data_IF_414288496465
#
_entry.id   IF_414288496465
#
_cell.length_a   1.000
_cell.length_b   1.000
_cell.length_c   1.000
_cell.angle_alpha   90.00
_cell.angle_beta   90.00
_cell.angle_gamma   90.00
#
_symmetry.space_group_name_H-M   'P 1'
#
loop_
_entity.id
_entity.type
_entity.pdbx_description
1 polymer ?
#
# COMPACT_ATOMS: atom_id res chain seq x y z
N UNK A 1 -11.29 -4.95 4.96
CA UNK A 1 -11.48 -5.01 6.65
C UNK A 1 -11.84 -3.77 7.42
N UNK A 2 -12.31 -3.79 8.46
CA UNK A 2 -12.42 -2.47 9.35
C UNK A 2 -11.64 -2.04 10.04
N UNK A 3 -11.67 -1.44 10.84
CA UNK A 3 -11.10 -0.80 12.13
C UNK A 3 -11.60 -1.83 13.43
N UNK A 4 -12.85 -2.47 12.88
CA UNK A 4 -12.85 -3.22 14.31
C UNK A 4 -12.42 -4.83 13.34
N UNK A 5 -12.35 -5.58 12.79
CA UNK A 5 -12.07 -6.79 11.83
C UNK A 5 -10.99 -7.22 12.73
N UNK A 6 -11.65 -8.05 13.48
CA UNK A 6 -10.45 -8.98 14.18
C UNK A 6 -9.19 -9.93 13.32
N UNK A 7 -7.84 -9.56 13.91
CA UNK A 7 -7.33 -10.25 13.13
C UNK A 7 -6.68 -11.47 13.76
N UNK A 8 -6.62 -12.45 13.13
CA UNK A 8 -6.03 -14.06 13.75
C UNK A 8 -4.60 -14.14 13.59
N UNK A 9 -3.89 -14.41 14.67
CA UNK A 9 -2.91 -14.93 14.98
C UNK A 9 -1.41 -14.44 14.77
N UNK A 10 -0.88 -15.19 15.48
CA UNK A 10 0.18 -14.66 16.67
C UNK A 10 2.07 -15.25 16.36
N UNK A 11 2.02 -15.38 14.76
CA UNK A 11 2.84 -15.55 14.36
C UNK A 11 3.59 -14.84 13.21
N UNK A 12 4.96 -14.16 13.27
CA UNK A 12 5.28 -13.60 12.68
C UNK A 12 5.58 -12.02 12.61
N UNK A 13 5.19 -11.49 11.46
CA UNK A 13 4.86 -10.05 10.77
C UNK A 13 3.15 -9.09 11.56
N UNK A 14 2.44 -10.70 11.53
CA UNK A 14 1.17 -10.26 12.07
C UNK A 14 1.16 -10.05 13.74
N UNK A 15 2.10 -10.81 14.84
CA UNK A 15 2.23 -10.61 15.98
C UNK A 15 2.42 -8.79 16.39
N UNK A 16 3.67 -8.68 15.43
CA UNK A 16 3.81 -7.15 15.59
C UNK A 16 2.72 -6.59 16.31
N UNK A 17 1.38 -6.33 15.12
CA UNK A 17 0.33 -5.60 15.43
C UNK A 17 0.12 -5.82 16.84
N UNK A 18 -0.24 -6.81 17.52
CA UNK A 18 -1.27 -7.47 18.59
C UNK A 18 -0.14 -7.08 19.58
N UNK A 19 1.35 -6.93 19.39
CA UNK A 19 2.20 -6.11 20.75
C UNK A 19 2.10 -4.89 20.94
N UNK A 20 2.14 -3.98 19.72
CA UNK A 20 1.68 -2.67 19.42
C UNK A 20 0.73 -1.84 20.39
N UNK A 21 -0.96 -2.79 19.73
CA UNK A 21 -1.49 -2.50 20.52
C UNK A 21 -1.82 -2.93 22.21
N UNK A 22 -0.84 -3.65 22.48
CA UNK A 22 -0.75 -4.29 23.98
C UNK A 22 -0.21 -3.30 24.14
N UNK A 23 1.01 -3.32 24.00
CA UNK A 23 1.81 -1.57 24.60
C UNK A 23 1.26 -0.26 24.72
N UNK A 24 -0.15 -0.08 23.28
CA UNK A 24 0.03 1.03 23.10
C UNK A 24 -1.34 0.91 24.61
N UNK A 25 -2.28 -0.05 25.30
CA UNK A 25 -3.01 0.01 25.72
C UNK A 25 -2.36 0.22 27.04
N UNK A 26 -1.34 -0.36 27.30
CA UNK A 26 -0.53 -0.20 28.93
C UNK A 26 0.11 1.27 28.75
N UNK A 27 0.30 2.06 27.86
CA UNK A 27 1.07 3.31 27.82
C UNK A 27 0.27 4.63 28.84
N UNK A 28 1.15 4.54 29.69
CA UNK A 28 0.23 5.98 30.54
C UNK A 28 0.27 6.91 29.31
N UNK A 29 1.39 7.09 28.29
CA UNK A 29 0.88 8.31 27.42
C UNK A 29 -0.29 7.79 25.99
N UNK A 30 -0.90 9.35 25.97
CA UNK A 30 -1.71 8.86 24.47
C UNK A 30 -1.56 8.44 23.46
N UNK A 31 -1.56 7.78 22.91
CA UNK A 31 -1.25 7.38 21.27
C UNK A 31 -2.46 6.41 20.19
N UNK A 32 -2.26 7.17 19.49
CA UNK A 32 -3.37 6.81 18.29
C UNK A 32 -2.52 6.14 17.00
N UNK A 33 -2.84 4.59 16.60
CA UNK A 33 -2.95 3.95 15.82
C UNK A 33 -2.72 4.08 14.09
N UNK A 34 -2.72 4.96 13.54
CA UNK A 34 -2.93 4.90 11.83
C UNK A 34 -2.68 3.75 11.10
N UNK A 35 -3.67 3.17 10.54
CA UNK A 35 -3.28 1.39 9.96
C UNK A 35 -3.31 1.91 8.14
N UNK A 36 -2.54 1.65 7.53
CA UNK A 36 -2.58 1.45 5.82
C UNK A 36 -2.59 0.16 5.31
N UNK A 37 -3.32 0.27 4.26
CA UNK A 37 -2.82 -1.04 3.08
C UNK A 37 -1.18 -0.96 2.36
N UNK A 38 -0.79 -1.07 1.50
CA UNK A 38 -0.11 -1.53 0.67
C UNK A 38 0.51 -0.27 -0.21
N UNK A 39 1.34 0.85 0.08
CA UNK A 39 2.18 1.93 0.27
C UNK A 39 1.96 2.27 -1.06
N UNK A 40 1.67 3.58 -2.02
CA UNK A 40 2.07 4.36 -2.72
C UNK A 40 2.37 5.73 -2.97
N UNK A 41 3.29 6.31 -4.25
CA UNK A 41 3.09 7.77 -3.96
C UNK A 41 4.28 8.04 -4.40
N UNK A 42 4.43 9.51 -3.91
CA UNK A 42 5.94 10.20 -4.48
C UNK A 42 6.52 9.78 -3.11
N UNK A 43 8.64 9.42 -3.86
CA UNK A 43 9.50 8.79 -2.75
C UNK A 43 9.31 7.34 -1.60
N UNK A 44 7.79 7.34 -2.80
CA UNK A 44 7.62 5.49 -2.15
C UNK A 44 8.91 4.11 -2.96
N UNK A 45 10.00 4.17 -2.42
CA UNK A 45 10.94 3.29 -3.22
C UNK A 45 10.63 1.73 -3.34
N UNK A 46 10.87 1.38 -1.94
CA UNK A 46 10.43 -0.23 -1.23
C UNK A 46 9.32 -1.06 -1.59
N UNK A 47 8.37 -0.24 -2.36
CA UNK A 47 6.91 -0.56 -2.08
C UNK A 47 6.24 -1.72 -3.90
N UNK A 48 5.62 -2.17 -3.43
CA UNK A 48 5.22 -2.98 -4.79
C UNK A 48 4.50 -2.18 -5.92
N UNK A 49 3.76 -1.49 -5.51
CA UNK A 49 3.20 -0.59 -6.57
C UNK A 49 4.32 0.98 -6.65
N UNK A 50 5.22 0.94 -6.05
CA UNK A 50 6.56 2.10 -6.10
C UNK A 50 7.59 1.94 -7.42
N UNK A 51 8.84 1.62 -6.97
CA UNK A 51 9.89 0.93 -7.41
C UNK A 51 9.22 -0.17 -8.51
N UNK A 52 8.42 -1.31 -8.36
CA UNK A 52 8.51 -2.93 -9.14
C UNK A 52 7.32 -2.09 -10.50
N UNK A 53 6.78 -1.13 -10.41
CA UNK A 53 5.49 -1.20 -11.01
C UNK A 53 6.22 0.56 -11.87
N UNK A 54 6.67 1.57 -11.17
CA UNK A 54 6.17 2.50 -11.77
C UNK A 54 7.61 2.40 -12.79
N UNK A 55 8.87 2.09 -12.57
CA UNK A 55 9.76 2.49 -13.89
C UNK A 55 9.54 1.14 -14.79
N UNK A 56 9.01 0.00 -14.65
CA UNK A 56 8.58 -0.82 -15.31
C UNK A 56 7.48 -0.14 -16.44
N UNK A 57 6.79 0.60 -16.16
CA UNK A 57 5.51 1.28 -16.97
C UNK A 57 5.82 2.44 -17.67
N UNK A 58 6.59 3.12 -17.05
CA UNK A 58 7.75 4.31 -18.00
C UNK A 58 8.40 3.77 -19.17
N UNK A 59 9.01 2.38 -18.89
CA UNK A 59 9.97 1.89 -19.95
C UNK A 59 8.77 1.12 -20.85
N UNK A 60 7.75 0.87 -20.59
CA UNK A 60 6.74 0.26 -21.74
C UNK A 60 7.40 -1.26 -21.90
N UNK A 61 7.93 -1.84 -20.58
CA UNK A 61 8.12 -3.41 -20.11
C UNK A 61 6.84 -3.82 -19.80
N UNK A 62 6.81 -5.36 -20.62
CA UNK A 62 5.93 -5.99 -19.66
C UNK A 62 5.76 -6.38 -18.30
N UNK A 63 4.83 -5.55 -17.87
CA UNK A 63 4.63 -5.74 -16.31
C UNK A 63 4.63 -6.98 -15.62
N UNK A 64 5.39 -7.64 -14.86
CA UNK A 64 4.87 -8.81 -13.63
C UNK A 64 4.69 -8.43 -12.42
N UNK A 65 3.33 -8.82 -12.29
CA UNK A 65 2.68 -8.73 -11.00
C UNK A 65 2.86 -9.82 -9.65
N UNK A 66 2.37 -9.91 -8.80
CA UNK A 66 2.61 -11.01 -7.92
C UNK A 66 1.02 -11.14 -7.81
N UNK A 67 0.48 -12.97 -7.71
CA UNK A 67 -0.34 -13.18 -7.35
C UNK A 67 -1.26 -12.76 -8.62
N UNK A 68 -2.19 -12.18 -8.31
CA UNK A 68 -2.82 -12.64 -9.23
C UNK A 68 -2.91 -10.79 -9.71
N UNK A 69 -3.30 -10.25 -10.79
CA UNK A 69 -3.40 -8.78 -11.88
C UNK A 69 -5.19 -8.55 -11.24
N UNK A 70 -5.75 -9.13 -10.99
CA UNK A 70 -7.17 -8.71 -10.69
C UNK A 70 -8.18 -8.88 -9.99
N UNK A 71 -7.38 -9.55 -8.96
CA UNK A 71 -8.10 -9.53 -7.75
C UNK A 71 -8.44 -7.53 -6.98
N UNK A 72 -9.05 -7.41 -6.25
CA UNK A 72 -9.50 -6.14 -5.66
C UNK A 72 -8.28 -5.66 -4.61
N UNK A 73 -7.93 -5.31 -4.34
CA UNK A 73 -6.38 -4.86 -3.96
C UNK A 73 -6.50 -2.89 -3.37
N UNK A 74 -6.41 -2.82 -2.25
CA UNK A 74 -6.46 -1.13 -1.55
C UNK A 74 -4.80 -1.07 -1.93
N UNK A 75 -4.60 0.38 -2.28
CA UNK A 75 -3.20 1.20 -2.22
C UNK A 75 -3.41 2.31 -1.08
N UNK A 76 -3.00 2.56 -0.06
CA UNK A 76 -2.53 3.87 0.42
C UNK A 76 -1.82 4.81 -0.07
N UNK A 77 -2.27 5.81 -0.22
CA UNK A 77 -1.55 7.23 -0.93
C UNK A 77 -0.70 7.79 0.29
N UNK A 78 0.35 7.90 -0.34
CA UNK A 78 1.66 8.29 1.32
C UNK A 78 1.31 9.63 2.23
N UNK A 79 0.77 10.31 0.86
CA UNK A 79 0.58 12.14 1.48
C UNK A 79 -1.08 11.86 2.37
N UNK A 80 -1.51 10.72 2.06
CA UNK A 80 -3.23 10.94 2.99
C UNK A 80 -3.10 10.28 4.08
N UNK A 81 -2.40 9.03 4.00
CA UNK A 81 -1.55 8.80 5.57
C UNK A 81 -0.90 9.73 6.07
N UNK A 82 0.16 10.78 5.88
CA UNK A 82 0.49 11.46 6.43
C UNK A 82 -0.26 12.47 6.72
N UNK A 83 -1.23 13.27 6.50
CA UNK A 83 -2.09 13.70 6.55
C UNK A 83 -3.32 13.35 7.96
N UNK A 84 -3.73 12.00 7.80
CA UNK A 84 -4.17 11.38 8.65
C UNK A 84 -3.47 11.22 9.90
N UNK A 85 -2.11 10.82 10.19
CA UNK A 85 -1.02 11.03 11.36
C UNK A 85 -1.17 12.12 12.08
N UNK A 86 -0.72 13.49 11.00
CA UNK A 86 -1.02 14.94 11.63
C UNK A 86 -2.16 14.72 12.16
N UNK A 87 -3.90 14.68 11.08
CA UNK A 87 -4.74 15.22 12.08
C UNK A 87 -5.27 14.55 13.84
N UNK A 88 -4.58 13.20 13.35
CA UNK A 88 -5.32 12.46 14.04
C UNK A 88 -4.03 12.81 15.96
N UNK A 89 -2.64 13.11 15.63
CA UNK A 89 -1.78 13.14 16.42
C UNK A 89 -2.61 15.28 16.96
N UNK A 90 -3.12 16.21 16.39
CA UNK A 90 -3.71 17.07 16.84
C UNK A 90 -5.35 17.00 17.26
N UNK A 91 -5.72 16.07 17.37
CA UNK A 91 -7.07 16.35 17.84
C UNK A 91 -7.65 14.65 19.23
N UNK A 92 -6.88 15.48 20.35
CA UNK A 92 -7.68 14.45 21.23
C UNK A 92 -8.45 13.23 21.92
N UNK A 93 -9.31 13.48 20.92
CA UNK A 93 -10.82 13.22 20.77
C UNK A 93 -10.53 11.74 19.68
N UNK A 94 -9.73 10.96 19.33
CA UNK A 94 -9.17 10.27 18.39
C UNK A 94 -7.99 9.53 19.07
N UNK A 95 -7.21 10.02 20.57
CA UNK A 95 -5.89 9.67 20.71
C UNK A 95 -6.80 8.17 21.46
N UNK A 96 -5.79 7.00 21.65
CA UNK A 96 -6.42 5.63 22.14
C UNK A 96 -7.07 5.19 21.50
N UNK A 97 -7.41 5.48 20.07
CA UNK A 97 -8.27 4.64 19.00
C UNK A 97 -6.90 4.33 18.14
N UNK A 98 -7.33 3.43 16.78
CA UNK A 98 -7.10 2.58 15.70
C UNK A 98 -8.00 3.26 14.67
N UNK A 99 -7.29 4.19 13.64
CA UNK A 99 -7.97 4.58 12.71
C UNK A 99 -6.97 4.15 11.38
N UNK A 100 -7.73 3.89 10.02
CA UNK A 100 -7.52 4.06 8.64
C UNK A 100 -7.22 5.39 8.09
N UNK A 101 -5.97 4.72 7.42
CA UNK A 101 -5.57 5.99 6.77
C UNK A 101 -6.62 6.28 5.35
N UNK A 102 -7.33 7.32 5.00
CA UNK A 102 -7.44 7.53 3.89
C UNK A 102 -7.42 6.90 2.83
N UNK A 103 -8.20 6.05 2.13
CA UNK A 103 -7.40 5.08 1.07
C UNK A 103 -8.67 4.85 -0.01
N UNK A 104 -8.30 5.18 -1.22
CA UNK A 104 -9.14 5.08 -2.58
C UNK A 104 -9.76 3.51 -2.36
N UNK A 105 -10.95 3.66 -3.09
CA UNK A 105 -11.56 2.88 -3.16
C UNK A 105 -10.44 1.41 -4.32
N UNK A 106 -10.61 0.27 -3.55
CA UNK A 106 -9.46 -0.95 -4.04
C UNK A 106 -9.71 -1.12 -5.46
N UNK A 107 -8.74 -1.25 -6.04
CA UNK A 107 -8.22 -1.66 -7.45
C UNK A 107 -7.56 -2.69 -7.71
N UNK A 108 -7.43 -3.15 -9.16
CA UNK A 108 -6.64 -4.16 -9.17
C UNK A 108 -5.45 -3.63 -9.41
N UNK A 109 -4.30 -4.42 -9.77
CA UNK A 109 -2.86 -4.60 -9.70
C UNK A 109 -3.17 -3.99 -11.31
N UNK A 110 -3.75 -4.47 -12.30
CA UNK A 110 -4.03 -4.21 -13.48
C UNK A 110 -4.17 -2.23 -13.92
N UNK A 111 -5.52 -2.53 -13.07
CA UNK A 111 -5.93 -1.02 -12.68
C UNK A 111 -5.05 -0.04 -12.32
N UNK A 112 -3.93 -0.47 -11.52
CA UNK A 112 -3.13 0.45 -11.12
C UNK A 112 -2.07 0.74 -12.42
N UNK A 113 -1.72 -0.24 -12.57
CA UNK A 113 -0.85 -0.13 -13.77
C UNK A 113 -1.30 0.66 -15.23
N UNK A 114 -2.47 0.75 -15.15
CA UNK A 114 -2.87 1.44 -16.45
C UNK A 114 -3.51 3.22 -15.87
N UNK A 115 -3.61 2.89 -14.59
CA UNK A 115 -3.80 4.28 -13.64
C UNK A 115 -2.20 4.94 -14.46
N UNK A 116 -1.13 4.55 -13.99
CA UNK A 116 0.32 5.01 -14.27
C UNK A 116 0.75 5.33 -15.22
N UNK A 117 0.41 4.30 -16.34
CA UNK A 117 0.19 4.41 -17.60
C UNK A 117 -0.22 5.49 -18.53
N UNK A 118 -1.44 5.95 -18.10
CA UNK A 118 -2.20 7.15 -18.45
C UNK A 118 -2.00 7.75 -17.93
N UNK A 119 -0.93 8.54 -16.82
CA UNK A 119 -0.67 9.47 -15.59
C UNK A 119 0.49 9.58 -16.53
N UNK A 120 1.71 8.74 -17.32
CA UNK A 120 2.93 9.02 -17.84
C UNK A 120 2.39 9.33 -19.34
N UNK A 121 1.10 9.10 -19.87
CA UNK A 121 1.10 9.34 -21.16
C UNK A 121 1.49 8.45 -21.88
N UNK A 122 1.98 7.18 -21.89
CA UNK A 122 2.15 6.09 -22.46
C UNK A 122 1.37 5.09 -22.56
N UNK A 123 1.66 4.03 -23.85
CA UNK A 123 0.25 2.70 -23.50
C UNK A 123 0.63 2.26 -22.48
N UNK A 124 -0.32 1.27 -21.90
CA UNK A 124 -0.49 0.40 -20.79
C UNK A 124 0.25 -0.71 -21.47
N UNK A 125 0.95 -0.95 -20.42
CA UNK A 125 2.17 -2.24 -20.81
C UNK A 125 1.68 -3.67 -20.63
N UNK A 126 1.71 -4.58 -21.28
CA UNK A 126 1.17 -6.01 -21.06
C UNK A 126 1.52 -6.72 -19.17
N UNK A 127 0.29 -6.68 -18.52
CA UNK A 127 0.58 -7.29 -17.58
C UNK A 127 0.08 -8.97 -17.37
N UNK A 128 1.64 -9.57 -17.05
CA UNK A 128 1.30 -10.63 -16.53
C UNK A 128 1.63 -11.00 -15.22
N UNK A 129 1.08 -12.38 -14.34
CA UNK A 129 1.49 -12.52 -13.56
C UNK A 129 2.99 -13.78 -13.24
N UNK A 130 3.23 -13.26 -11.83
CA UNK A 130 3.97 -14.27 -10.83
C UNK A 130 3.30 -15.56 -10.55
N UNK A 131 3.12 -16.58 -10.60
CA UNK A 131 2.45 -17.73 -9.65
C UNK A 131 2.85 -17.21 -8.47
N UNK A 132 2.34 -17.50 -7.57
CA UNK A 132 3.05 -17.66 -5.85
C UNK A 132 3.83 -19.18 -5.87
N UNK A 133 3.80 -20.34 -6.74
CA UNK A 133 4.59 -21.24 -6.41
C UNK A 133 5.70 -20.97 -7.22
N UNK A 134 6.00 -20.40 -8.31
CA UNK A 134 7.85 -19.54 -8.07
C UNK A 134 8.24 -19.05 -6.89
N UNK A 135 7.54 -17.93 -6.41
CA UNK A 135 8.07 -17.22 -5.23
C UNK A 135 8.18 -18.19 -4.24
N UNK A 136 6.83 -19.00 -3.83
CA UNK A 136 7.70 -20.39 -3.00
C UNK A 136 8.46 -21.22 -2.95
N UNK A 137 9.37 -21.27 -4.40
CA UNK A 137 10.19 -22.21 -4.39
C UNK A 137 11.69 -21.35 -4.16
N UNK A 138 11.25 -20.19 -4.77
CA UNK A 138 12.65 -19.43 -4.67
C UNK A 138 12.53 -18.85 -3.08
N UNK A 139 11.64 -19.32 -2.32
CA UNK A 139 11.99 -18.76 -0.78
C UNK A 139 12.45 -19.89 -0.31
N UNK A 140 12.89 -21.10 -0.93
CA UNK A 140 14.14 -22.40 -0.35
C UNK A 140 15.42 -21.98 0.17
N UNK A 141 15.79 -20.88 -0.74
CA UNK A 141 16.87 -20.33 -1.47
C UNK A 141 17.48 -19.27 -0.56
N UNK A 142 16.30 -17.78 -1.04
CA UNK A 142 16.53 -16.76 -0.61
C UNK A 142 16.03 -16.09 0.71
N UNK A 143 16.66 -15.43 1.66
CA UNK A 143 15.45 -14.65 2.84
C UNK A 143 14.86 -13.80 2.08
N UNK A 144 14.51 -13.03 1.44
CA UNK A 144 13.92 -11.81 0.69
C UNK A 144 12.74 -12.33 0.30
N UNK A 145 12.55 -14.13 -0.91
CA UNK A 145 11.90 -14.36 -1.41
C UNK A 145 11.35 -15.01 -0.40
N UNK A 146 11.75 -15.46 0.87
CA UNK A 146 10.59 -15.88 2.43
C UNK A 146 10.03 -15.02 2.50
N UNK A 147 10.07 -13.72 3.11
CA UNK A 147 9.70 -12.46 3.42
C UNK A 147 8.58 -11.92 2.43
N UNK A 148 8.63 -12.46 1.12
CA UNK A 148 7.51 -11.98 0.42
C UNK A 148 6.59 -13.48 0.28
N UNK A 149 7.25 -14.53 0.48
CA UNK A 149 6.16 -15.51 0.24
C UNK A 149 4.98 -15.88 1.18
N UNK A 150 5.29 -14.78 2.54
CA UNK A 150 4.38 -14.50 3.64
C UNK A 150 3.67 -13.69 3.52
N UNK A 151 3.61 -12.68 2.13
CA UNK A 151 2.74 -11.77 1.88
C UNK A 151 1.97 -11.82 0.94
N UNK A 152 2.12 -12.95 0.14
CA UNK A 152 1.70 -13.52 -1.17
C UNK A 152 0.07 -13.51 -1.16
N UNK A 153 -0.31 -13.55 0.06
CA UNK A 153 -1.75 -14.09 0.68
C UNK A 153 -2.41 -12.94 -0.05
N UNK A 154 -1.65 -11.79 0.19
CA UNK A 154 -2.61 -10.12 0.04
C UNK A 154 -3.00 -9.79 -1.04
N UNK A 155 -2.29 -10.91 -2.60
CA UNK A 155 -2.24 -10.68 -4.16
C UNK A 155 -2.70 -11.96 -4.68
N UNK A 156 -3.15 -13.33 -3.68
CA UNK A 156 -3.46 -14.54 -3.89
C UNK A 156 -5.32 -14.06 -3.92
N UNK A 157 -5.91 -13.29 -3.09
CA UNK A 157 -6.94 -13.03 -2.30
C UNK A 157 -7.54 -11.40 -2.05
N UNK A 158 -8.99 -11.15 -2.34
CA UNK A 158 -8.89 -9.69 -2.04
C UNK A 158 -8.74 -9.31 -1.33
N UNK A 159 -8.02 -8.33 -1.16
CA UNK A 159 -7.43 -7.68 -0.07
C UNK A 159 -8.25 -5.88 0.27
N UNK A 160 -9.26 -5.67 0.56
CA UNK A 160 -9.70 -4.51 0.80
C UNK A 160 -9.68 -4.15 2.14
N UNK A 161 -9.48 -2.83 2.22
CA UNK A 161 -9.16 -1.77 3.21
C UNK A 161 -10.62 -0.90 3.59
N UNK A 162 -11.84 -0.89 4.76
CA UNK A 162 -12.49 0.11 4.60
C UNK A 162 -11.76 1.28 5.46
N UNK A 163 -11.65 2.53 4.67
CA UNK A 163 -11.40 3.75 6.01
C UNK A 163 -12.55 4.52 6.01
N UNK A 164 -13.54 4.47 5.78
CA UNK A 164 -15.05 5.17 5.24
C UNK A 164 -15.17 5.75 7.39
N UNK A 165 -15.07 5.31 7.93
CA UNK A 165 -15.44 5.75 9.18
C UNK A 165 -14.13 6.52 10.17
N UNK A 166 -13.20 5.79 9.47
CA UNK A 166 -11.81 6.96 9.80
C UNK A 166 -12.01 7.95 9.11
N UNK A 167 -11.95 8.51 8.11
CA UNK A 167 -12.37 9.67 7.37
C UNK A 167 -13.65 10.17 7.74
N UNK A 168 -14.26 9.72 8.12
CA UNK A 168 -15.54 10.65 8.97
C UNK A 168 -14.94 11.04 10.03
N UNK A 169 -13.97 10.15 10.67
CA UNK A 169 -13.91 10.75 12.13
C UNK A 169 -12.64 12.36 11.97
N UNK A 170 -11.76 11.68 10.96
CA UNK A 170 -10.90 12.67 10.58
C UNK A 170 -10.62 13.48 10.04
N UNK A 171 -12.22 14.24 9.60
CA UNK A 171 -12.60 15.15 8.42
C UNK A 171 -11.39 14.88 6.73
N UNK A 172 -11.33 13.98 7.07
CA UNK A 172 -10.33 13.46 5.10
C UNK A 172 -11.01 12.65 4.37
N UNK A 173 -10.70 13.08 3.25
CA UNK A 173 -11.18 12.18 2.03
C UNK A 173 -9.95 11.72 1.70
N UNK A 174 -9.74 10.43 1.03
CA UNK A 174 -8.55 9.78 -0.09
C UNK A 174 -8.68 11.03 -1.34
N UNK A 175 -7.30 10.98 -1.74
CA UNK A 175 -7.02 11.57 -3.10
C UNK A 175 -7.60 10.54 -4.12
N UNK A 176 -8.34 11.25 -5.13
CA UNK A 176 -8.60 10.05 -6.42
C UNK A 176 -7.22 9.45 -6.89
N UNK A 177 -7.06 8.70 -7.10
CA UNK A 177 -6.83 7.42 -8.08
C UNK A 177 -5.56 8.15 -9.29
N UNK A 178 -6.33 8.80 -10.03
CA UNK A 178 -5.94 9.15 -11.15
C UNK A 178 -4.89 10.35 -10.41
N UNK A 179 -5.52 11.59 -10.02
CA UNK A 179 -4.11 12.54 -9.02
C UNK A 179 -2.76 11.71 -8.46
N UNK A 180 -3.12 11.05 -7.64
CA UNK A 180 -2.67 10.18 -6.49
C UNK A 180 -1.16 9.21 -7.69
N UNK A 181 -1.75 8.90 -8.68
CA UNK A 181 -1.04 8.47 -10.03
C UNK A 181 0.04 9.33 -10.70
N UNK A 182 -0.65 10.61 -10.84
CA UNK A 182 0.04 11.68 -11.93
C UNK A 182 1.25 12.16 -11.01
N UNK A 183 1.00 12.30 -9.58
CA UNK A 183 2.11 13.20 -8.53
C UNK A 183 3.15 11.88 -8.45
N UNK A 184 2.38 10.73 -8.83
CA UNK A 184 3.77 9.25 -8.24
C UNK A 184 4.02 9.26 -9.41
N UNK A 185 3.99 9.64 -10.38
CA UNK A 185 4.82 9.42 -12.03
C UNK A 185 5.48 10.45 -12.16
N UNK A 186 4.68 11.60 -11.65
CA UNK A 186 5.73 12.90 -11.86
C UNK A 186 7.15 12.62 -11.03
N UNK A 187 6.94 12.34 -9.67
CA UNK A 187 8.01 11.92 -8.84
C UNK A 187 9.30 11.02 -9.32
N UNK A 188 8.65 10.10 -9.88
CA UNK A 188 9.70 8.95 -10.95
C UNK A 188 10.24 9.70 -11.98
N UNK A 189 9.61 10.37 -12.77
CA UNK A 189 10.13 11.07 -14.11
C UNK A 189 11.71 12.00 -13.73
N UNK A 190 10.90 13.15 -12.87
CA UNK A 190 11.63 13.88 -12.22
C UNK A 190 13.71 13.61 -11.84
N UNK A 191 12.79 12.06 -11.06
CA UNK A 191 14.08 11.61 -10.43
C UNK A 191 14.96 11.14 -11.37
N UNK A 192 14.55 10.00 -12.81
CA UNK A 192 14.75 9.75 -13.96
C UNK A 192 15.80 10.51 -14.51
N UNK A 193 15.35 12.16 -14.51
CA UNK A 193 16.16 13.19 -15.12
C UNK A 193 17.35 13.50 -14.72
N UNK A 194 17.32 13.25 -13.17
CA UNK A 194 18.44 13.87 -12.14
C UNK A 194 19.53 12.65 -12.32
N UNK A 195 18.94 11.26 -12.41
CA UNK A 195 19.95 10.37 -12.56
C UNK A 195 20.75 10.30 -13.60
N UNK A 196 20.22 10.84 -14.56
CA UNK A 196 21.19 11.02 -16.60
C UNK A 196 22.25 11.98 -16.50
N UNK A 197 22.16 13.50 -16.15
CA UNK A 197 22.49 14.06 -15.34
C UNK A 197 23.87 14.38 -14.76
#
# INVERSE_FOLDING_TARGET
>A
MTEHTPRSADSGKRGIRTRLLKARAESPTPTVSVVASDFFGPQVRNAHAGERMVPVVLAGKTMRVLGSADLPHSFTYVPDFAAAMIAAAHDPTLWNSVLHAPTAPAVTQRQMVEAYAKAAGVPAPKVGTLPGWVIRGGGLVHQGSRELAEMLYQFEEPFVMDSSESEARLGLAPTPLDRAAEETVRWWQDRSVAAAG
#
